data_IF_155427197032
#
_entry.id   IF_155427197032
#
_cell.length_a   1.000
_cell.length_b   1.000
_cell.length_c   1.000
_cell.angle_alpha   90.00
_cell.angle_beta   90.00
_cell.angle_gamma   90.00
#
_symmetry.space_group_name_H-M   'P 1'
#
loop_
_entity.id
_entity.type
_entity.pdbx_description
1 polymer ?
#
# COMPACT_ATOMS: atom_id res chain seq x y z
N UNK A 1 -23.09 -10.10 -13.05
CA UNK A 1 -21.66 -10.15 -12.51
C UNK A 1 -21.64 -12.12 -12.11
N UNK A 2 -21.07 -12.12 -13.04
CA UNK A 2 -20.36 -13.85 -12.29
C UNK A 2 -19.54 -13.51 -10.87
N UNK A 3 -19.69 -13.25 -10.08
CA UNK A 3 -18.59 -13.59 -9.01
C UNK A 3 -18.37 -14.93 -8.83
N UNK A 4 -17.18 -15.40 -8.44
CA UNK A 4 -16.44 -16.24 -8.54
C UNK A 4 -17.03 -17.79 -7.64
N UNK A 5 -17.79 -18.73 -8.02
CA UNK A 5 -18.58 -19.68 -7.26
C UNK A 5 -17.94 -20.05 -6.17
N UNK A 6 -16.63 -19.76 -5.90
CA UNK A 6 -15.66 -20.03 -4.97
C UNK A 6 -16.00 -19.04 -3.69
N UNK A 7 -15.96 -17.54 -3.98
CA UNK A 7 -17.26 -17.32 -2.77
C UNK A 7 -18.61 -17.04 -2.54
N UNK A 8 -18.75 -17.27 -3.09
CA UNK A 8 -20.70 -18.32 -2.87
C UNK A 8 -21.10 -18.02 -1.58
N UNK A 9 -20.36 -19.05 -0.53
CA UNK A 9 -20.63 -18.90 0.77
C UNK A 9 -20.16 -17.92 1.65
N UNK A 10 -19.16 -17.27 1.61
CA UNK A 10 -18.91 -16.27 1.70
C UNK A 10 -19.74 -14.70 1.70
N UNK A 11 -19.93 -14.85 0.49
CA UNK A 11 -21.07 -13.65 0.30
C UNK A 11 -22.57 -13.94 0.75
N UNK A 12 -22.95 -15.19 0.41
CA UNK A 12 -23.98 -15.21 1.11
C UNK A 12 -24.43 -14.79 2.76
N UNK A 13 -23.42 -15.66 3.18
CA UNK A 13 -22.74 -15.22 4.81
C UNK A 13 -23.05 -13.78 4.62
N UNK A 14 -22.14 -13.06 4.23
CA UNK A 14 -22.20 -11.06 4.15
C UNK A 14 -23.33 -10.93 3.90
N UNK A 15 -24.16 -11.19 2.83
CA UNK A 15 -25.42 -10.62 2.64
C UNK A 15 -26.52 -10.73 3.47
N UNK A 16 -26.45 -12.18 4.46
CA UNK A 16 -27.66 -12.15 5.34
C UNK A 16 -27.29 -11.67 6.48
N UNK A 17 -25.79 -11.06 6.96
CA UNK A 17 -25.74 -10.17 8.13
C UNK A 17 -26.01 -8.45 7.52
N UNK A 18 -26.83 -8.37 6.17
CA UNK A 18 -26.81 -6.61 5.88
C UNK A 18 -27.94 -6.87 6.13
N UNK A 19 -28.30 -5.23 6.41
CA UNK A 19 -29.51 -4.41 6.44
C UNK A 19 -29.53 -3.30 5.76
N UNK A 20 -30.63 -2.89 5.54
CA UNK A 20 -31.10 -1.21 4.45
C UNK A 20 -30.47 0.04 4.96
N UNK A 21 -29.17 0.03 4.40
CA UNK A 21 -28.16 1.11 4.81
C UNK A 21 -27.41 0.75 6.12
N UNK A 22 -27.46 -0.47 6.25
CA UNK A 22 -25.95 -0.68 7.05
C UNK A 22 -25.53 -2.22 6.47
N UNK A 23 -24.10 -1.58 6.96
CA UNK A 23 -22.83 -3.53 6.52
C UNK A 23 -22.89 -4.27 7.70
N UNK A 24 -22.52 -5.13 7.73
CA UNK A 24 -22.41 -6.13 8.57
C UNK A 24 -20.78 -5.56 9.46
N UNK A 25 -21.26 -5.69 10.93
CA UNK A 25 -19.92 -5.50 11.60
C UNK A 25 -18.90 -6.62 11.60
N UNK A 26 -17.51 -6.18 12.09
CA UNK A 26 -16.82 -7.67 11.83
C UNK A 26 -17.00 -7.83 13.07
N UNK A 27 -17.89 -8.00 14.12
CA UNK A 27 -18.21 -8.82 15.14
C UNK A 27 -19.40 -9.39 15.15
N UNK A 28 -20.69 -8.78 13.86
CA UNK A 28 -21.55 -9.97 13.11
C UNK A 28 -20.58 -11.60 12.71
N UNK A 29 -20.14 -11.24 12.03
CA UNK A 29 -19.30 -12.10 11.20
C UNK A 29 -18.71 -13.69 12.01
N UNK A 30 -19.17 -14.67 12.20
CA UNK A 30 -18.85 -15.82 12.59
C UNK A 30 -18.06 -16.27 11.77
N UNK A 31 -16.68 -16.46 11.64
CA UNK A 31 -15.95 -17.48 10.81
C UNK A 31 -15.94 -18.83 10.85
N UNK A 32 -16.53 -19.56 11.52
CA UNK A 32 -16.90 -20.62 11.29
C UNK A 32 -17.49 -20.91 10.14
N UNK A 33 -18.51 -19.83 9.61
CA UNK A 33 -20.00 -20.22 8.71
C UNK A 33 -19.39 -20.31 7.28
N UNK A 34 -17.91 -19.93 7.62
CA UNK A 34 -16.74 -20.15 5.52
C UNK A 34 -15.85 -20.66 6.17
N UNK A 35 -15.41 -21.78 7.17
CA UNK A 35 -14.50 -22.03 7.92
C UNK A 35 -13.18 -22.54 6.55
N UNK A 36 -14.06 -22.68 5.52
CA UNK A 36 -12.98 -23.52 3.80
C UNK A 36 -12.34 -22.09 3.84
N UNK A 37 -12.93 -20.74 3.98
CA UNK A 37 -12.20 -19.34 2.88
C UNK A 37 -11.46 -19.01 4.30
N UNK A 38 -11.31 -19.46 5.37
CA UNK A 38 -10.54 -18.77 6.60
C UNK A 38 -8.91 -18.33 6.50
N UNK A 39 -7.98 -19.26 5.86
CA UNK A 39 -7.17 -19.23 5.56
C UNK A 39 -6.29 -18.31 4.39
N UNK A 40 -7.37 -17.89 3.72
CA UNK A 40 -7.66 -17.04 2.58
C UNK A 40 -7.71 -15.42 2.80
N UNK A 41 -8.19 -15.18 3.78
CA UNK A 41 -8.63 -14.03 4.24
C UNK A 41 -8.20 -12.94 4.64
N UNK A 42 -8.31 -11.44 4.72
CA UNK A 42 -7.31 -10.39 5.63
C UNK A 42 -8.63 -10.00 6.10
N UNK A 43 -8.79 -9.03 7.22
CA UNK A 43 -9.16 -7.83 7.39
C UNK A 43 -8.58 -6.80 7.26
N UNK A 44 -8.63 -5.76 6.61
CA UNK A 44 -8.20 -4.48 6.23
C UNK A 44 -8.96 -3.40 7.21
N UNK A 45 -7.73 -2.80 7.88
CA UNK A 45 -8.42 -1.62 8.16
C UNK A 45 -8.13 -0.10 7.98
N UNK A 46 -9.16 0.69 7.38
CA UNK A 46 -8.91 1.91 6.77
C UNK A 46 -8.50 3.07 8.19
N UNK A 47 -7.36 3.58 8.25
CA UNK A 47 -6.96 3.83 9.43
C UNK A 47 -7.10 5.70 8.78
N UNK A 48 -6.64 5.68 7.17
CA UNK A 48 -6.69 7.19 6.28
C UNK A 48 -6.42 6.85 4.85
N UNK A 49 -6.99 7.66 4.39
CA UNK A 49 -7.36 7.57 2.81
C UNK A 49 -5.87 6.95 2.57
N UNK A 50 -4.84 7.21 2.69
CA UNK A 50 -3.23 6.49 2.39
C UNK A 50 -3.17 5.52 3.06
N UNK A 51 -3.77 5.17 4.02
CA UNK A 51 -2.97 3.77 5.35
C UNK A 51 -3.81 2.62 5.85
N UNK A 52 -3.94 1.69 4.61
CA UNK A 52 -4.81 0.62 4.82
C UNK A 52 -3.87 -0.53 5.41
N UNK A 53 -4.41 -1.18 6.64
CA UNK A 53 -3.51 -1.69 7.49
C UNK A 53 -3.98 -3.02 7.50
N UNK A 54 -3.05 -3.99 7.45
CA UNK A 54 -4.12 -5.75 7.77
C UNK A 54 -4.25 -5.83 9.41
N UNK A 55 -5.41 -5.86 9.97
CA UNK A 55 -5.50 -6.26 11.22
C UNK A 55 -5.57 -8.08 11.80
N UNK A 56 -6.41 -8.93 10.49
CA UNK A 56 -6.63 -10.22 10.81
C UNK A 56 -5.83 -10.63 9.35
N UNK A 57 -5.05 -11.22 9.38
CA UNK A 57 -4.45 -12.41 8.54
C UNK A 57 -5.14 -13.41 8.49
N UNK A 58 -5.44 -14.51 7.02
CA UNK A 58 -5.75 -16.21 7.73
C UNK A 58 -4.19 -16.77 7.21
N UNK A 59 -3.99 -17.45 7.48
CA UNK A 59 -2.51 -18.82 7.83
C UNK A 59 -1.60 -18.80 6.20
N UNK A 60 -3.30 -18.56 5.02
CA UNK A 60 -2.76 -18.96 3.80
C UNK A 60 -1.74 -17.94 3.43
N UNK A 61 -2.42 -16.68 3.44
CA UNK A 61 -1.90 -15.94 2.91
C UNK A 61 -0.82 -15.02 3.49
N UNK A 62 -0.68 -15.50 4.75
CA UNK A 62 0.85 -15.09 6.30
C UNK A 62 1.53 -15.98 4.80
N UNK A 63 1.60 -17.56 5.09
CA UNK A 63 2.58 -18.35 4.11
C UNK A 63 2.81 -17.80 3.04
N UNK A 64 1.87 -17.20 2.11
CA UNK A 64 2.14 -16.84 1.13
C UNK A 64 3.23 -15.60 0.88
N UNK A 65 2.90 -14.47 1.95
CA UNK A 65 3.68 -13.55 1.63
C UNK A 65 5.11 -13.69 2.47
N UNK A 66 5.10 -15.03 3.11
CA UNK A 66 6.74 -15.30 3.51
C UNK A 66 6.94 -14.02 4.60
N UNK A 67 6.55 -12.90 5.59
CA UNK A 67 6.32 -12.61 6.33
C UNK A 67 5.16 -12.40 7.07
N UNK A 68 4.93 -11.91 8.49
CA UNK A 68 4.31 -11.71 9.32
C UNK A 68 2.80 -10.46 8.82
N UNK A 69 1.95 -10.19 8.47
CA UNK A 69 1.16 -10.03 7.78
C UNK A 69 0.86 -8.87 8.83
N UNK A 70 0.42 -9.00 10.11
CA UNK A 70 -0.46 -8.22 10.98
C UNK A 70 0.32 -6.78 11.17
N UNK A 71 -0.28 -5.58 11.07
CA UNK A 71 -0.17 -4.11 10.97
C UNK A 71 0.68 -3.74 9.67
N UNK A 72 0.72 -4.46 9.09
CA UNK A 72 1.35 -3.89 8.10
C UNK A 72 0.61 -3.67 6.27
N UNK A 73 0.96 -2.87 5.49
CA UNK A 73 0.18 -1.99 4.58
C UNK A 73 -0.65 -3.35 3.78
N UNK A 74 -1.73 -3.31 3.35
CA UNK A 74 -2.25 -4.14 2.84
C UNK A 74 -1.88 -4.49 1.20
N UNK A 75 -1.54 -3.28 0.79
CA UNK A 75 -0.67 -3.14 -0.23
C UNK A 75 0.30 -3.95 -0.55
N UNK A 76 0.94 -4.81 0.74
CA UNK A 76 2.50 -5.02 0.43
C UNK A 76 2.51 -6.43 -0.47
N UNK A 77 0.53 -6.89 -0.58
CA UNK A 77 0.90 -8.26 -1.23
C UNK A 77 0.99 -8.26 -2.90
N UNK A 78 0.56 -7.19 -3.37
CA UNK A 78 0.45 -6.53 -4.81
C UNK A 78 1.97 -5.94 -4.76
N UNK A 79 1.97 -6.41 -6.17
CA UNK A 79 3.11 -5.70 -7.24
C UNK A 79 3.07 -4.24 -6.97
N UNK A 80 4.41 -3.85 -7.05
CA UNK A 80 4.73 -2.51 -7.22
C UNK A 80 3.70 -1.53 -7.89
N UNK A 81 3.75 -1.77 -9.18
CA UNK A 81 2.80 -1.07 -10.10
C UNK A 81 1.07 -1.04 -9.07
N UNK A 82 0.55 -1.88 -8.99
CA UNK A 82 -1.12 -1.95 -9.04
C UNK A 82 -0.99 -1.54 -7.09
N UNK A 83 -0.39 -1.36 -6.24
CA UNK A 83 -0.54 -1.21 -4.98
C UNK A 83 -1.42 0.37 -5.13
N UNK A 84 -1.36 1.08 -5.79
CA UNK A 84 -1.86 2.57 -5.50
C UNK A 84 -3.39 2.02 -5.92
N UNK A 85 -3.72 1.43 -7.41
CA UNK A 85 -4.79 0.60 -7.72
C UNK A 85 -5.30 -0.10 -6.60
N UNK A 86 -5.19 -0.96 -6.01
CA UNK A 86 -5.68 -1.56 -5.47
C UNK A 86 -6.21 -0.66 -3.47
N UNK A 87 -5.73 0.07 -3.17
CA UNK A 87 -5.68 0.94 -1.95
C UNK A 87 -6.84 1.98 -3.26
N UNK A 88 -6.99 2.67 -3.82
CA UNK A 88 -8.21 3.26 -4.49
C UNK A 88 -9.48 2.30 -4.70
N UNK A 89 -9.18 1.26 -4.89
CA UNK A 89 -10.23 0.65 -4.79
C UNK A 89 -11.16 0.03 -3.40
N UNK A 90 -9.96 -0.45 -2.56
CA UNK A 90 -10.19 -0.57 -1.40
C UNK A 90 -10.93 0.59 -0.43
N UNK A 91 -10.96 2.30 -1.21
CA UNK A 91 -10.82 3.48 -1.29
C UNK A 91 -12.30 3.82 -1.03
N UNK A 92 -12.49 3.63 -2.72
CA UNK A 92 -13.77 3.59 -3.21
C UNK A 92 -14.95 2.88 -2.20
N UNK A 93 -14.46 1.27 -2.88
CA UNK A 93 -15.58 0.57 -1.74
C UNK A 93 -16.03 0.75 -0.10
N UNK A 94 -15.03 1.64 0.55
CA UNK A 94 -15.75 2.14 1.89
C UNK A 94 -16.35 3.44 1.83
N UNK A 95 -16.13 4.28 0.60
CA UNK A 95 -16.40 5.66 0.70
C UNK A 95 -17.87 5.22 0.03
N UNK A 96 -17.96 4.36 -0.95
CA UNK A 96 -19.38 4.33 -1.60
C UNK A 96 -19.45 2.85 -1.75
N UNK A 97 -20.36 2.05 -0.31
CA UNK A 97 -20.30 0.72 -0.01
C UNK A 97 -20.64 -0.05 -1.21
N UNK A 98 -19.28 -0.49 -1.89
CA UNK A 98 -19.07 -1.45 -2.77
C UNK A 98 -19.04 -2.82 -2.70
N UNK A 99 -18.93 -4.25 -3.45
CA UNK A 99 -18.26 -5.24 -3.71
C UNK A 99 -17.56 -5.09 -4.26
N UNK A 100 -16.22 -5.50 -4.40
CA UNK A 100 -14.80 -5.30 -5.74
C UNK A 100 -14.76 -6.36 -5.55
N UNK A 101 -14.79 -7.10 -6.95
CA UNK A 101 -14.34 -8.90 -7.52
C UNK A 101 -13.03 -8.21 -8.26
N UNK A 102 -12.48 -9.26 -8.52
CA UNK A 102 -10.91 -8.29 -8.53
C UNK A 102 -10.30 -9.91 -9.54
N UNK A 103 -9.98 -9.85 -10.19
CA UNK A 103 -8.96 -10.81 -11.11
C UNK A 103 -7.34 -10.60 -10.92
N UNK A 104 -6.71 -11.50 -10.38
CA UNK A 104 -5.35 -11.36 -9.43
C UNK A 104 -4.61 -12.63 -10.37
N UNK A 105 -3.28 -11.63 -10.68
CA UNK A 105 -2.29 -12.85 -11.69
C UNK A 105 -0.77 -12.78 -10.29
N UNK A 106 -0.60 -14.46 -11.17
CA UNK A 106 0.72 -14.48 -9.44
C UNK A 106 1.34 -15.48 -10.79
N UNK A 107 2.20 -15.31 -10.12
CA UNK A 107 3.62 -16.78 -10.96
C UNK A 107 3.39 -17.81 -9.82
N UNK A 108 3.60 -18.92 -9.97
CA UNK A 108 2.93 -20.21 -9.69
C UNK A 108 4.67 -20.52 -9.16
N UNK A 109 5.11 -21.99 -8.72
CA UNK A 109 6.28 -22.46 -8.30
C UNK A 109 7.08 -22.81 -9.85
N UNK A 110 6.25 -23.01 -10.62
CA UNK A 110 6.76 -23.66 -11.61
C UNK A 110 6.49 -22.56 -12.75
N UNK A 111 6.66 -21.34 -12.30
CA UNK A 111 6.94 -20.00 -13.46
C UNK A 111 6.15 -19.82 -14.49
N UNK A 112 4.48 -20.40 -14.26
CA UNK A 112 3.34 -20.34 -14.92
C UNK A 112 2.89 -18.85 -14.46
N UNK A 113 2.33 -18.34 -15.45
CA UNK A 113 1.11 -17.68 -14.99
C UNK A 113 0.05 -18.09 -14.17
N UNK A 114 -0.96 -18.00 -13.11
CA UNK A 114 -2.01 -18.10 -12.81
C UNK A 114 -2.79 -17.26 -12.34
N UNK A 115 -3.95 -17.60 -12.86
CA UNK A 115 -5.00 -16.19 -12.78
C UNK A 115 -6.12 -17.06 -11.25
N UNK A 116 -6.36 -16.12 -10.21
CA UNK A 116 -6.67 -16.33 -8.89
C UNK A 116 -8.17 -15.40 -9.11
N UNK A 117 -9.41 -15.67 -8.87
CA UNK A 117 -10.26 -14.52 -8.08
C UNK A 117 -10.14 -14.23 -6.87
N UNK A 118 -10.58 -12.67 -6.99
CA UNK A 118 -10.38 -12.25 -5.63
C UNK A 118 -11.19 -11.38 -4.93
N UNK A 119 -12.01 -11.23 -3.63
CA UNK A 119 -13.11 -10.48 -3.32
C UNK A 119 -13.10 -9.27 -2.24
N UNK A 120 -13.26 -8.18 -2.31
CA UNK A 120 -13.10 -7.56 -0.98
C UNK A 120 -14.77 -6.98 -1.00
N UNK A 121 -14.95 -7.31 0.47
CA UNK A 121 -16.61 -6.97 1.03
C UNK A 121 -16.01 -5.70 1.96
N UNK A 122 -17.08 -4.36 2.31
CA UNK A 122 -16.89 -3.29 2.72
C UNK A 122 -17.53 -3.90 4.03
N UNK A 123 -17.08 -3.42 5.22
CA UNK A 123 -17.73 -4.16 6.83
C UNK A 123 -17.74 -2.70 7.50
N UNK A 124 -18.50 -2.64 8.72
CA UNK A 124 -18.89 -1.57 9.53
C UNK A 124 -17.69 -2.18 10.95
N UNK A 125 -17.02 -0.89 11.44
CA UNK A 125 -16.33 -1.04 12.68
C UNK A 125 -17.77 -1.50 14.07
N UNK A 126 -17.06 -1.99 15.17
CA UNK A 126 -17.86 -2.04 16.03
C UNK A 126 -18.86 -0.71 16.65
N UNK A 127 -18.21 0.97 16.16
CA UNK A 127 -18.83 1.83 16.40
C UNK A 127 -19.69 2.31 15.41
N UNK A 128 -19.73 1.59 14.74
CA UNK A 128 -20.82 1.77 13.00
C UNK A 128 -20.10 2.54 12.30
N UNK A 129 -18.91 2.68 12.01
CA UNK A 129 -17.91 3.39 11.10
C UNK A 129 -17.55 2.48 9.84
N UNK A 130 -17.32 3.17 8.58
CA UNK A 130 -16.95 2.04 7.64
C UNK A 130 -15.77 2.40 7.23
N UNK A 131 -14.91 1.15 7.66
CA UNK A 131 -13.09 1.71 8.16
C UNK A 131 -12.97 -0.02 7.54
N UNK A 132 -13.70 -1.08 7.81
CA UNK A 132 -13.05 -2.36 7.55
C UNK A 132 -13.44 -3.04 6.44
N UNK A 133 -12.64 -4.10 5.42
CA UNK A 133 -12.92 -4.48 4.71
C UNK A 133 -12.18 -6.05 4.70
N UNK A 134 -13.01 -7.11 4.24
CA UNK A 134 -12.55 -7.87 4.08
C UNK A 134 -12.34 -8.71 2.60
N UNK A 135 -11.24 -8.71 2.80
CA UNK A 135 -10.45 -9.56 1.45
C UNK A 135 -10.62 -11.14 1.79
N UNK A 136 -11.10 -11.74 0.35
CA UNK A 136 -10.51 -12.82 0.24
C UNK A 136 -10.16 -13.41 -0.81
N UNK A 137 -8.62 -13.91 -1.05
CA UNK A 137 -8.13 -14.57 -2.12
C UNK A 137 -8.63 -16.22 -2.59
N UNK A 138 -9.47 -16.42 -4.01
CA UNK A 138 -9.46 -17.77 -4.65
C UNK A 138 -8.14 -18.71 -4.56
N UNK A 139 -7.25 -19.14 -3.66
CA UNK A 139 -6.31 -19.70 -4.01
C UNK A 139 -6.93 -20.66 -3.79
N UNK A 140 -7.16 -22.22 -5.38
CA UNK A 140 -7.38 -22.93 -5.16
C UNK A 140 -5.86 -23.44 -5.26
N UNK A 141 -5.75 -25.10 -5.74
CA UNK A 141 -4.51 -26.51 -5.29
C UNK A 141 -3.72 -26.06 -6.09
N UNK A 142 -3.22 -24.80 -5.70
CA UNK A 142 -1.95 -23.89 -6.52
C UNK A 142 -0.97 -23.79 -5.62
N UNK A 143 0.44 -24.62 -6.00
CA UNK A 143 1.20 -24.48 -5.52
C UNK A 143 2.40 -22.85 -5.92
N UNK A 144 2.49 -22.86 -4.93
CA UNK A 144 3.27 -21.68 -4.47
C UNK A 144 4.49 -21.56 -4.21
N UNK A 145 5.78 -20.64 -4.24
CA UNK A 145 6.71 -20.79 -3.86
C UNK A 145 6.71 -19.17 -2.88
N UNK A 146 6.55 -18.91 -1.40
CA UNK A 146 6.85 -17.89 -0.83
C UNK A 146 8.55 -16.68 -1.19
N UNK A 147 8.35 -15.49 -1.20
CA UNK A 147 7.35 -15.18 -1.34
C UNK A 147 6.45 -14.38 -2.79
N UNK A 148 5.09 -14.50 -2.83
CA UNK A 148 4.05 -13.86 -3.89
C UNK A 148 3.66 -12.59 -3.62
N UNK A 149 3.70 -12.34 -4.80
CA UNK A 149 3.05 -10.60 -5.01
C UNK A 149 1.90 -10.87 -6.23
N UNK A 150 0.83 -10.67 -5.81
CA UNK A 150 -0.19 -10.28 -6.62
C UNK A 150 0.02 -9.11 -7.89
N UNK A 151 -0.71 -9.45 -8.88
CA UNK A 151 -1.05 -8.20 -10.07
C UNK A 151 -2.29 -8.24 -9.76
N UNK A 152 -2.84 -7.24 -10.07
CA UNK A 152 -4.21 -6.66 -10.73
C UNK A 152 -4.23 -6.75 -12.09
N UNK A 153 -5.07 -7.91 -12.61
CA UNK A 153 -5.37 -7.99 -13.67
C UNK A 153 -6.35 -6.84 -14.36
N UNK A 154 -7.74 -7.70 -13.44
CA UNK A 154 -9.03 -7.10 -13.62
C UNK A 154 -9.81 -6.55 -12.54
N UNK A 155 -10.78 -5.35 -12.51
CA UNK A 155 -11.61 -5.06 -11.12
C UNK A 155 -12.87 -4.66 -11.61
N UNK A 156 -13.92 -5.28 -11.10
CA UNK A 156 -15.18 -4.85 -10.64
C UNK A 156 -16.01 -4.26 -9.48
N UNK A 157 -16.50 -2.97 -9.70
CA UNK A 157 -17.52 -2.96 -8.76
C UNK A 157 -18.86 -2.58 -8.96
N UNK A 158 -19.89 -3.35 -8.04
CA UNK A 158 -20.76 -3.20 -7.31
C UNK A 158 -21.38 -2.47 -6.82
N UNK A 159 -22.02 -1.80 -6.86
CA UNK A 159 -22.57 -0.75 -5.71
C UNK A 159 -23.89 -0.87 -5.11
N UNK A 160 -23.67 -1.26 -3.65
CA UNK A 160 -24.28 -1.63 -2.83
C UNK A 160 -25.61 -1.09 -2.45
N UNK A 161 -26.78 -1.46 -2.96
CA UNK A 161 -28.09 -0.79 -2.76
C UNK A 161 -28.42 -0.05 -1.79
N UNK A 162 -29.20 0.72 -1.61
CA UNK A 162 -29.43 1.36 0.28
C UNK A 162 -28.30 2.21 0.28
N UNK A 163 -27.21 2.42 -0.49
CA UNK A 163 -25.84 3.49 0.05
C UNK A 163 -25.59 4.39 -1.42
N UNK A 164 -26.94 4.43 -2.31
CA UNK A 164 -27.02 5.09 -4.09
C UNK A 164 -26.31 6.60 -3.70
N UNK A 165 -26.75 7.24 -2.42
CA UNK A 165 -26.93 8.76 -2.43
C UNK A 165 -25.75 9.15 -1.31
N UNK A 166 -24.84 8.32 -0.98
CA UNK A 166 -23.61 8.98 -0.23
C UNK A 166 -22.94 10.30 -1.51
N UNK A 167 -22.25 10.80 -1.11
CA UNK A 167 -21.17 11.91 -2.12
C UNK A 167 -20.40 11.27 -1.71
N UNK A 168 -19.09 11.23 -3.23
CA UNK A 168 -18.29 10.73 -2.76
C UNK A 168 -17.55 11.61 -1.76
N UNK A 169 -17.05 10.66 -0.38
CA UNK A 169 -16.04 11.13 0.40
C UNK A 169 -15.19 12.14 -0.56
N UNK A 170 -14.71 12.73 -0.75
CA UNK A 170 -14.30 13.67 -1.00
C UNK A 170 -12.85 13.89 -0.58
N UNK A 171 -11.70 12.90 -1.80
CA UNK A 171 -10.11 12.74 -1.03
C UNK A 171 -10.14 13.34 -0.25
N UNK A 172 -10.48 12.85 1.18
CA UNK A 172 -10.64 13.48 2.24
C UNK A 172 -8.54 13.32 2.85
N UNK A 173 -8.36 14.53 1.76
CA UNK A 173 -7.34 15.20 2.28
C UNK A 173 -7.29 16.01 3.65
N UNK A 174 -7.07 15.14 4.70
CA UNK A 174 -7.34 15.29 5.94
C UNK A 174 -5.75 16.22 5.47
N UNK A 175 -5.94 17.75 5.88
CA UNK A 175 -5.01 18.70 5.95
C UNK A 175 -4.43 18.11 7.55
N UNK A 176 -3.26 17.71 7.35
CA UNK A 176 -2.82 17.18 9.02
C UNK A 176 -3.01 18.83 9.89
N UNK A 177 -4.22 17.99 10.59
CA UNK A 177 -4.40 19.50 11.45
C UNK A 177 -3.21 20.08 12.23
N UNK A 178 -3.26 21.26 12.04
CA UNK A 178 -2.95 22.26 12.64
C UNK A 178 -1.58 21.95 13.59
N UNK A 179 0.04 21.68 13.14
CA UNK A 179 1.09 22.27 13.63
C UNK A 179 1.57 23.13 12.54
N UNK A 180 0.77 24.19 12.11
CA UNK A 180 1.16 25.73 11.77
C UNK A 180 1.48 26.13 12.97
N UNK A 181 2.85 26.68 13.50
CA UNK A 181 3.65 27.36 13.91
C UNK A 181 2.82 28.63 13.03
N UNK A 182 2.55 29.92 13.63
CA UNK A 182 2.79 30.99 12.66
C UNK A 182 3.76 31.33 12.56
N UNK A 183 3.92 31.04 10.48
CA UNK A 183 5.71 31.64 10.07
C UNK A 183 5.89 32.76 11.20
N UNK A 184 6.43 32.96 11.96
CA UNK A 184 7.40 34.19 12.31
C UNK A 184 8.14 35.64 11.36
N UNK A 185 7.70 36.05 11.11
CA UNK A 185 8.67 36.49 9.88
C UNK A 185 10.63 37.11 10.02
N UNK A 186 10.72 36.19 9.23
CA UNK A 186 12.18 35.66 8.78
C UNK A 186 13.35 37.19 9.50
N UNK A 187 13.74 37.14 10.38
CA UNK A 187 14.64 38.50 10.97
C UNK A 187 15.76 38.24 9.96
N UNK A 188 16.56 38.76 9.56
CA UNK A 188 17.73 38.70 8.88
C UNK A 188 18.30 38.74 9.62
N UNK A 189 19.71 37.69 9.81
CA UNK A 189 20.93 37.94 10.87
C UNK A 189 21.62 38.97 10.96
N UNK A 190 22.10 39.98 12.08
CA UNK A 190 23.28 41.08 11.52
C UNK A 190 24.55 40.09 10.68
N UNK A 191 24.69 41.16 9.63
CA UNK A 191 25.70 40.68 8.59
C UNK A 191 27.07 40.32 9.32
N UNK A 192 27.42 39.29 9.57
CA UNK A 192 29.05 39.41 9.99
C UNK A 192 30.00 40.45 8.96
N UNK A 193 30.27 41.37 9.57
CA UNK A 193 31.73 41.85 8.92
C UNK A 193 32.69 41.30 8.90
N UNK A 194 33.10 40.75 7.48
CA UNK A 194 34.07 39.99 7.12
C UNK A 194 35.42 41.32 7.61
N UNK A 195 36.12 41.06 8.60
CA UNK A 195 37.57 41.44 8.74
C UNK A 195 38.13 41.05 7.47
N UNK A 196 38.16 42.07 7.01
CA UNK A 196 38.88 42.69 5.69
C UNK A 196 39.83 44.16 5.57
N UNK A 197 39.33 44.64 6.40
CA UNK A 197 40.36 46.11 6.89
C UNK A 197 41.36 45.94 7.68
N UNK A 198 42.51 45.30 7.99
CA UNK A 198 43.49 45.33 8.20
C UNK A 198 45.08 45.16 7.15
N UNK A 199 45.07 46.47 7.31
CA UNK A 199 46.33 46.77 6.45
C UNK A 199 47.29 46.12 6.31
N UNK A 200 48.02 45.29 5.13
CA UNK A 200 48.89 44.47 4.83
C UNK A 200 50.57 45.60 4.86
N UNK A 201 51.32 45.39 5.94
CA UNK A 201 52.39 46.29 5.89
C UNK A 201 53.35 44.97 4.83
N UNK A 202 55.42 45.74 4.47
CA UNK A 202 55.29 45.68 3.14
C UNK A 202 56.12 44.10 2.56
N UNK A 203 56.10 43.78 1.16
CA UNK A 203 56.55 42.54 0.65
C UNK A 203 58.13 42.39 1.05
N UNK A 204 58.24 41.20 1.09
CA UNK A 204 59.33 40.48 0.03
C UNK A 204 59.11 39.05 -0.33
N UNK A 205 59.47 38.63 -1.49
CA UNK A 205 59.84 37.33 -1.86
C UNK A 205 59.22 36.44 -2.40
N UNK A 206 59.38 36.80 -3.70
CA UNK A 206 59.10 36.09 -5.11
C UNK A 206 58.60 34.49 -4.70
N UNK A 207 57.41 33.81 -5.37
CA UNK A 207 57.50 32.82 -7.13
C UNK A 207 56.50 32.26 -7.30
N UNK A 208 55.87 31.85 -8.50
CA UNK A 208 55.33 31.18 -9.09
C UNK A 208 53.88 30.77 -8.54
N UNK A 209 52.85 30.56 -9.87
CA UNK A 209 52.27 30.02 -10.52
C UNK A 209 51.36 28.40 -9.76
N UNK A 210 50.29 28.99 -10.39
CA UNK A 210 49.59 27.61 -11.25
C UNK A 210 48.27 26.90 -10.57
N UNK A 211 47.33 27.11 -11.19
CA UNK A 211 45.38 26.54 -11.04
C UNK A 211 46.31 24.63 -10.92
N UNK A 212 45.54 24.28 -10.47
CA UNK A 212 45.10 22.60 -10.67
C UNK A 212 43.90 22.67 -10.32
N UNK A 213 42.70 21.76 -10.52
CA UNK A 213 41.71 20.75 -11.35
C UNK A 213 42.14 19.65 -10.84
N UNK A 214 40.73 18.84 -10.52
CA UNK A 214 40.73 17.39 -10.20
C UNK A 214 41.48 16.42 -11.09
N UNK A 215 41.26 15.51 -9.88
CA UNK A 215 42.24 14.09 -10.12
C UNK A 215 41.61 13.49 -10.56
N UNK A 216 41.59 12.44 -11.35
CA UNK A 216 40.63 11.20 -11.93
C UNK A 216 41.81 10.03 -11.77
N UNK A 217 41.37 9.34 -10.97
CA UNK A 217 41.93 7.95 -10.67
C UNK A 217 41.43 6.99 -11.62
N UNK A 218 42.29 6.89 -12.75
CA UNK A 218 42.44 5.64 -13.54
C UNK A 218 43.57 4.49 -13.59
N UNK A 219 43.43 3.63 -13.52
CA UNK A 219 44.20 2.38 -13.84
C UNK A 219 45.02 1.60 -12.65
N UNK A 220 45.66 0.70 -12.73
CA UNK A 220 46.05 0.00 -14.29
C UNK A 220 45.69 -1.77 -14.54
N UNK A 221 44.70 -1.96 -15.84
CA UNK A 221 44.99 -3.64 -16.70
C UNK A 221 46.40 -4.15 -16.51
N UNK A 222 46.20 -4.89 -16.44
CA UNK A 222 47.59 -5.71 -16.49
C UNK A 222 47.40 -7.19 -16.60
N UNK A 223 46.98 -7.48 -18.10
CA UNK A 223 47.55 -8.98 -18.59
C UNK A 223 48.88 -8.78 -19.40
N UNK A 224 49.68 -9.82 -19.52
CA UNK A 224 49.70 -10.21 -20.97
C UNK A 224 50.08 -11.82 -21.09
N UNK A 225 49.68 -12.35 -22.49
CA UNK A 225 49.76 -13.84 -23.13
C UNK A 225 50.95 -14.39 -22.75
N UNK A 226 50.35 -15.79 -23.06
CA UNK A 226 50.55 -16.90 -23.90
C UNK A 226 52.17 -17.91 -23.43
N UNK A 227 51.75 -19.16 -23.00
CA UNK A 227 52.66 -20.34 -23.94
C UNK A 227 51.36 -21.23 -24.30
#
# INVERSE_FOLDING_TARGET
MSTSPRFKQLLDHWNGLRAPGRLPRRSEIDPNDFARDLPDILIIERVRADDLRIRVAGTRLTLLAGLELRAMPAEVLFAPRDRTRFRELCNTAVGHPALVDLTLRMIDRDDRLSTLPGLVLPLEDDDGHRRQLLFCLGLDDVAVQPPVSFALADSSLDLLRGFERLPLPGFDRARPGGLSEPSGQFTPAPRLVSQSDVAPAPRDGDAARRRGHLRLVGGPDSEPESD
#
